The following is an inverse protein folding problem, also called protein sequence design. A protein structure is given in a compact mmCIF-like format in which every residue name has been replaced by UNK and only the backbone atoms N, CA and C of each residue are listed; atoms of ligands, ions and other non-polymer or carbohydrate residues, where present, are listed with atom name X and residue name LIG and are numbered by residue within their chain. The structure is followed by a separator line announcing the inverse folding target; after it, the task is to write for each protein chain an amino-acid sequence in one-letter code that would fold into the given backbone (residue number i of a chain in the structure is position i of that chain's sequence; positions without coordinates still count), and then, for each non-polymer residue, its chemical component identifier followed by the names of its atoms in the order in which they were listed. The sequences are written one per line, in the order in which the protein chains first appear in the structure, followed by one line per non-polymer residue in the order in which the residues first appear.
data_IF_298073086186
#
_entry.id   IF_298073086186
#
_cell.length_a   1.000
_cell.length_b   1.000
_cell.length_c   1.000
_cell.angle_alpha   90.00
_cell.angle_beta   90.00
_cell.angle_gamma   90.00
#
_symmetry.space_group_name_H-M   'P 1'
#
loop_
_entity.id
_entity.type
_entity.pdbx_description
1 polymer ?
#
# COMPACT_ATOMS: atom_id res chain seq x y z
N UNK A 1 -15.22 1.48 -19.47
CA UNK A 1 -15.80 -0.04 -18.28
C UNK A 1 -14.20 -0.13 -17.73
N UNK A 2 -14.17 -0.26 -16.58
CA UNK A 2 -12.64 -0.37 -16.13
C UNK A 2 -11.99 -2.06 -16.62
N UNK A 3 -11.06 -2.12 -17.17
CA UNK A 3 -10.58 -3.02 -17.84
C UNK A 3 -9.60 -3.94 -16.18
N UNK A 4 -10.01 -4.50 -15.82
CA UNK A 4 -9.40 -5.18 -14.46
C UNK A 4 -8.43 -6.51 -15.05
N UNK A 5 -7.74 -7.18 -14.89
CA UNK A 5 -7.07 -7.79 -15.03
C UNK A 5 -7.78 -8.71 -14.47
N UNK A 6 -8.09 -9.75 -15.00
CA UNK A 6 -8.62 -11.28 -14.76
C UNK A 6 -7.48 -12.29 -14.16
N UNK A 7 -8.50 -12.48 -12.77
CA UNK A 7 -7.64 -13.55 -11.70
C UNK A 7 -8.19 -14.79 -11.84
N UNK A 8 -8.90 -15.44 -13.05
CA UNK A 8 -9.35 -16.47 -13.84
C UNK A 8 -8.34 -17.18 -14.12
N UNK A 9 -7.99 -18.50 -13.80
CA UNK A 9 -6.94 -19.03 -13.75
C UNK A 9 -5.48 -19.16 -13.43
N UNK A 10 -5.40 -18.17 -12.29
CA UNK A 10 -4.20 -17.50 -11.63
C UNK A 10 -4.07 -18.23 -10.20
N UNK A 11 -3.11 -18.32 -9.79
CA UNK A 11 -3.26 -18.81 -8.61
C UNK A 11 -3.38 -17.84 -7.65
N UNK A 12 -4.44 -16.83 -7.68
CA UNK A 12 -4.53 -16.03 -6.95
C UNK A 12 -4.73 -16.16 -4.95
N UNK A 13 -5.70 -17.65 -5.00
CA UNK A 13 -6.27 -17.54 -3.19
C UNK A 13 -4.85 -18.54 -2.73
N UNK A 14 -3.77 -19.21 -3.65
CA UNK A 14 -2.83 -19.92 -3.15
C UNK A 14 -1.93 -18.51 -2.84
N UNK A 15 -1.61 -17.35 -3.94
CA UNK A 15 -0.61 -17.01 -3.98
C UNK A 15 -1.14 -15.61 -2.58
N UNK A 16 -1.90 -15.29 -2.51
CA UNK A 16 -1.93 -13.65 -2.38
C UNK A 16 -3.06 -13.70 -1.02
N UNK A 17 -4.14 -14.36 -1.45
CA UNK A 17 -5.97 -13.96 -0.64
C UNK A 17 -5.15 -14.27 0.95
N UNK A 18 -5.84 -13.61 1.72
CA UNK A 18 -5.72 -13.42 2.87
C UNK A 18 -4.53 -13.30 3.66
N UNK A 19 -3.49 -12.91 2.61
CA UNK A 19 -1.73 -13.15 2.94
C UNK A 19 -1.54 -11.87 3.61
N UNK A 20 -0.50 -11.90 4.81
CA UNK A 20 0.00 -10.56 5.77
C UNK A 20 1.23 -10.53 5.25
N UNK A 21 1.90 -9.69 4.99
CA UNK A 21 3.28 -9.22 5.25
C UNK A 21 3.56 -7.70 6.19
N UNK A 22 4.56 -8.40 6.64
CA UNK A 22 5.70 -7.37 7.56
C UNK A 22 6.81 -6.56 6.97
N UNK A 23 7.52 -5.62 6.29
CA UNK A 23 8.49 -5.59 5.81
C UNK A 23 9.26 -4.36 5.54
N UNK A 24 10.52 -4.14 5.73
CA UNK A 24 11.01 -3.05 6.06
C UNK A 24 11.91 -2.02 4.82
N UNK A 25 11.29 -1.05 4.39
CA UNK A 25 11.61 -0.43 3.12
C UNK A 25 13.26 0.21 3.65
N UNK A 26 14.02 0.03 2.28
CA UNK A 26 15.27 -0.45 2.36
C UNK A 26 15.83 1.41 2.50
N UNK A 27 15.21 2.60 2.95
CA UNK A 27 15.31 3.91 3.44
C UNK A 27 16.44 4.49 3.83
N UNK A 28 16.70 5.85 3.42
CA UNK A 28 17.94 6.59 4.10
C UNK A 28 17.41 7.87 4.12
N UNK A 29 17.86 8.29 5.29
CA UNK A 29 17.72 10.15 5.93
C UNK A 29 17.86 11.11 5.11
N UNK A 30 18.01 12.07 5.13
CA UNK A 30 18.46 13.11 4.65
C UNK A 30 20.22 13.32 4.47
N UNK A 31 21.16 13.05 5.40
CA UNK A 31 22.25 11.85 5.47
C UNK A 31 23.16 11.33 4.72
N UNK A 32 22.09 10.19 4.17
CA UNK A 32 22.48 8.77 3.77
C UNK A 32 22.34 7.69 4.98
N UNK A 33 22.16 8.10 6.48
CA UNK A 33 21.88 6.47 7.05
C UNK A 33 20.78 6.15 6.92
N UNK A 34 21.01 4.99 6.82
CA UNK A 34 20.08 3.54 7.19
C UNK A 34 18.92 4.24 7.58
N UNK A 35 17.60 4.12 7.44
CA UNK A 35 16.28 4.32 7.79
C UNK A 35 15.34 3.34 7.42
N UNK A 36 15.07 1.98 8.44
CA UNK A 36 14.12 1.68 8.31
C UNK A 36 12.61 1.65 8.78
N UNK A 37 12.05 2.02 7.32
CA UNK A 37 10.47 2.27 7.47
C UNK A 37 9.67 0.71 7.07
N UNK A 38 9.33 0.24 8.54
CA UNK A 38 8.48 -0.50 8.76
C UNK A 38 6.92 -0.32 8.20
N UNK A 39 6.68 -1.20 7.70
CA UNK A 39 5.16 -1.17 7.08
C UNK A 39 4.66 -2.85 7.38
N UNK A 40 3.15 -2.68 7.13
CA UNK A 40 2.16 -3.64 7.19
C UNK A 40 1.17 -3.72 6.38
N UNK A 41 1.09 -5.13 5.63
CA UNK A 41 0.21 -5.43 4.74
C UNK A 41 -0.79 -6.54 4.88
N UNK A 42 -2.16 -6.90 4.92
CA UNK A 42 -3.07 -7.71 4.66
C UNK A 42 -3.63 -7.34 3.18
N UNK A 43 -3.45 -8.96 2.23
CA UNK A 43 -4.06 -9.19 0.77
C UNK A 43 -5.39 -9.24 1.70
N UNK A 44 -6.42 -8.50 1.93
CA UNK A 44 -7.71 -9.21 2.55
C UNK A 44 -8.30 -10.26 1.35
N UNK A 45 -8.51 -10.12 0.18
CA UNK A 45 -9.20 -10.33 -0.58
C UNK A 45 -8.54 -9.60 -2.34
N UNK A 46 -9.60 -10.55 -3.35
CA UNK A 46 -9.31 -10.06 -4.82
C UNK A 46 -9.48 -8.41 -5.11
N UNK A 47 -10.18 -7.97 -3.86
CA UNK A 47 -10.92 -6.84 -4.12
C UNK A 47 -10.73 -5.46 -3.55
N UNK A 48 -9.50 -6.06 -2.01
CA UNK A 48 -9.25 -4.84 -1.28
C UNK A 48 -7.85 -5.28 -0.53
N UNK A 49 -6.92 -4.36 0.17
CA UNK A 49 -5.62 -4.83 1.14
C UNK A 49 -6.32 -4.05 2.06
N UNK A 50 -5.43 -4.32 3.37
CA UNK A 50 -5.57 -3.89 4.70
C UNK A 50 -3.95 -3.64 5.07
N UNK A 51 -3.41 -2.09 5.67
CA UNK A 51 -2.46 -1.76 6.28
C UNK A 51 -1.96 -0.75 6.80
N UNK A 52 -0.67 -0.93 7.51
CA UNK A 52 -0.43 0.22 8.38
C UNK A 52 1.12 0.44 8.32
N UNK A 53 0.81 1.56 8.63
CA UNK A 53 2.53 2.34 8.49
C UNK A 53 2.99 2.25 9.69
N UNK A 54 4.43 1.58 10.65
CA UNK A 54 5.13 1.87 11.46
C UNK A 54 6.21 2.48 12.08
N UNK A 55 6.75 2.88 10.40
CA UNK A 55 8.18 3.48 10.82
C UNK A 55 8.58 4.62 9.70
N UNK A 56 9.22 5.18 9.64
CA UNK A 56 9.37 6.49 8.23
C UNK A 56 8.55 7.62 8.77
N UNK A 57 8.16 8.46 7.73
CA UNK A 57 7.76 9.74 7.61
C UNK A 57 6.03 9.69 7.95
N UNK A 58 5.63 8.56 7.53
CA UNK A 58 4.07 8.18 7.59
C UNK A 58 3.49 7.29 8.58
N UNK A 59 4.66 7.10 9.73
CA UNK A 59 3.89 6.31 10.30
C UNK A 59 2.74 6.77 11.68
N UNK A 60 1.67 5.57 11.97
CA UNK A 60 0.65 6.57 12.44
C UNK A 60 -0.54 6.07 11.41
N UNK A 61 -0.21 6.03 10.31
CA UNK A 61 -1.41 6.13 9.45
C UNK A 61 -1.91 4.43 9.09
N UNK A 62 -3.18 3.78 8.93
CA UNK A 62 -4.15 3.05 8.92
C UNK A 62 -4.87 3.15 8.15
N UNK A 63 -4.97 2.15 6.75
CA UNK A 63 -5.71 2.37 5.55
C UNK A 63 -6.28 1.41 4.96
N UNK A 64 -6.95 0.83 3.88
CA UNK A 64 -8.08 -0.09 3.35
C UNK A 64 -8.24 0.94 2.20
N UNK A 65 -7.92 0.14 0.95
CA UNK A 65 -8.20 0.09 -0.62
C UNK A 65 -8.36 -0.66 -1.31
N UNK A 66 -8.96 -0.07 -2.11
CA UNK A 66 -9.56 -1.14 -3.39
C UNK A 66 -8.49 -1.48 -4.18
N UNK A 67 -8.12 -2.37 -4.31
CA UNK A 67 -6.76 -3.24 -5.20
C UNK A 67 -6.86 -3.94 -6.44
N UNK A 68 -6.01 -3.78 -7.15
CA UNK A 68 -5.72 -4.54 -8.42
C UNK A 68 -4.86 -5.56 -8.35
N UNK A 69 -4.58 -6.62 -9.26
CA UNK A 69 -3.79 -7.41 -9.03
C UNK A 69 -3.94 -8.19 -10.51
N UNK A 70 -2.30 -7.89 -10.93
CA UNK A 70 -1.54 -8.80 -12.05
C UNK A 70 -0.71 -10.29 -11.69
N UNK A 71 -1.50 -11.47 -12.11
CA UNK A 71 0.22 -12.43 -12.05
C UNK A 71 0.67 -12.09 -13.12
N UNK A 72 2.31 -11.78 -12.75
CA UNK A 72 3.32 -11.72 -13.52
C UNK A 72 4.05 -12.93 -13.97
N UNK A 73 4.13 -13.93 -12.75
CA UNK A 73 4.52 -15.12 -13.10
C UNK A 73 4.06 -16.34 -11.83
N UNK A 74 3.21 -16.86 -11.93
CA UNK A 74 2.13 -17.92 -11.39
C UNK A 74 3.56 -18.38 -9.74
N UNK A 75 3.15 -18.25 -8.98
CA UNK A 75 3.45 -18.99 -7.63
C UNK A 75 5.35 -17.91 -7.27
N UNK A 76 5.17 -16.98 -8.08
CA UNK A 76 6.38 -16.09 -7.89
C UNK A 76 6.47 -14.45 -7.69
N UNK A 77 5.61 -14.11 -8.71
CA UNK A 77 5.27 -12.40 -9.05
C UNK A 77 4.06 -11.97 -9.19
N UNK A 78 4.14 -11.62 -8.34
CA UNK A 78 2.67 -10.71 -8.95
C UNK A 78 2.60 -8.95 -8.40
N UNK A 79 1.77 -8.28 -9.40
CA UNK A 79 1.77 -6.71 -9.05
C UNK A 79 0.50 -6.05 -8.92
N UNK A 80 0.24 -5.56 -7.65
CA UNK A 80 -0.67 -4.76 -6.59
C UNK A 80 -0.48 -3.41 -6.87
N UNK A 81 -1.47 -2.96 -7.63
CA UNK A 81 -1.66 -1.20 -7.35
C UNK A 81 -2.98 -0.83 -7.05
N UNK A 82 -2.76 0.55 -6.67
CA UNK A 82 -4.22 1.31 -5.71
C UNK A 82 -3.74 2.54 -5.65
N UNK A 83 -4.89 3.35 -5.85
CA UNK A 83 -4.97 4.70 -5.90
C UNK A 83 -5.49 5.43 -4.15
N UNK A 84 -4.65 6.34 -3.66
CA UNK A 84 -5.73 6.64 -2.17
C UNK A 84 -6.20 7.66 -2.87
N UNK A 85 -7.26 7.72 -1.38
CA UNK A 85 -7.79 9.41 -0.89
C UNK A 85 -7.08 10.77 -0.77
N UNK A 86 -5.95 10.41 -0.58
CA UNK A 86 -4.87 11.61 -1.08
C UNK A 86 -4.05 11.95 -2.20
N UNK A 87 -4.68 10.85 -2.84
CA UNK A 87 -4.60 11.26 -4.64
C UNK A 87 -3.18 10.11 -4.79
N UNK A 88 -2.19 9.28 -3.62
CA UNK A 88 -1.12 8.81 -3.75
C UNK A 88 -1.22 7.84 -4.72
N UNK A 89 -0.45 7.16 -5.47
CA UNK A 89 -0.35 5.81 -6.52
C UNK A 89 0.50 5.32 -6.05
N UNK A 90 0.42 3.53 -5.55
CA UNK A 90 0.58 2.90 -5.26
C UNK A 90 1.06 1.83 -6.14
N UNK A 91 2.14 1.46 -6.86
CA UNK A 91 2.59 -0.01 -7.82
C UNK A 91 3.79 -0.97 -6.95
N UNK A 92 3.50 -1.93 -6.56
CA UNK A 92 4.16 -2.91 -5.76
C UNK A 92 4.16 -3.96 -6.28
N UNK A 93 5.61 -4.41 -6.52
CA UNK A 93 5.51 -5.72 -7.11
C UNK A 93 5.73 -6.82 -6.06
N UNK A 94 5.57 -7.93 -5.41
CA UNK A 94 5.58 -8.82 -4.52
C UNK A 94 6.25 -9.82 -5.51
N UNK A 95 7.86 -10.29 -4.85
CA UNK A 95 8.61 -11.38 -5.31
C UNK A 95 8.68 -12.37 -3.78
N UNK A 96 8.01 -13.56 -4.18
CA UNK A 96 7.34 -14.50 -3.29
C UNK A 96 8.89 -14.96 -3.13
N UNK A 97 9.69 -15.54 -3.90
CA UNK A 97 10.52 -16.82 -3.30
C UNK A 97 11.94 -15.57 -3.13
N UNK A 98 12.06 -14.60 -3.30
CA UNK A 98 13.19 -13.95 -2.59
C UNK A 98 12.50 -13.00 -1.10
N UNK A 99 11.20 -13.04 -0.77
CA UNK A 99 10.93 -12.09 -0.21
C UNK A 99 11.02 -11.06 0.07
N UNK A 100 10.69 -10.14 -1.03
CA UNK A 100 10.96 -8.78 -1.44
C UNK A 100 9.73 -7.98 -2.23
N UNK A 101 9.40 -6.86 -1.73
CA UNK A 101 8.80 -6.03 -2.37
C UNK A 101 9.74 -4.56 -3.10
N UNK A 102 9.22 -4.77 -4.47
CA UNK A 102 10.02 -3.25 -5.35
C UNK A 102 8.55 -2.67 -5.60
N UNK A 103 8.31 -0.96 -5.27
CA UNK A 103 7.48 -0.05 -5.17
C UNK A 103 7.80 0.79 -6.46
N UNK A 104 6.72 1.44 -7.24
CA UNK A 104 6.78 2.61 -7.21
C UNK A 104 5.48 3.62 -6.53
N UNK A 105 6.02 4.51 -5.99
CA UNK A 105 5.28 5.42 -5.03
C UNK A 105 5.15 6.59 -5.57
N UNK A 106 3.82 7.44 -6.02
CA UNK A 106 3.46 8.12 -6.70
C UNK A 106 3.00 9.06 -6.02
N UNK A 107 3.59 10.37 -4.82
CA UNK A 107 2.75 10.39 -3.32
C UNK A 107 2.51 12.26 -4.04
N UNK A 108 0.77 12.36 -3.79
CA UNK A 108 0.38 13.28 -4.09
C UNK A 108 1.35 14.85 -3.37
N UNK A 109 1.54 16.11 -4.22
CA UNK A 109 2.37 17.41 -3.27
C UNK A 109 1.46 17.66 -1.91
N UNK A 110 0.03 17.35 -1.72
CA UNK A 110 -0.34 17.50 -0.61
C UNK A 110 0.14 16.07 0.43
N UNK A 111 0.14 14.94 0.29
CA UNK A 111 0.34 13.93 0.85
C UNK A 111 1.81 13.91 1.21
N UNK A 112 2.82 14.12 0.56
CA UNK A 112 4.36 14.86 0.70
C UNK A 112 4.55 15.86 1.60
N UNK A 113 4.12 17.33 1.23
CA UNK A 113 4.52 18.04 2.16
C UNK A 113 3.92 18.16 3.02
N UNK A 114 2.67 17.74 3.19
CA UNK A 114 2.11 17.77 4.68
C UNK A 114 1.49 16.24 5.10
N UNK A 115 2.85 15.52 5.22
CA UNK A 115 2.63 14.37 5.97
C UNK A 115 1.80 13.78 7.25
N UNK A 116 2.16 14.59 7.94
CA UNK A 116 1.26 14.39 9.35
C UNK A 116 0.24 14.31 9.04
N UNK A 117 -0.62 15.21 8.32
CA UNK A 117 -1.85 15.36 8.01
C UNK A 117 -2.32 14.32 7.23
N UNK A 118 -1.65 13.41 7.03
CA UNK A 118 -1.82 11.85 5.93
C UNK A 118 -1.62 11.09 7.25
N UNK A 119 -1.52 10.98 8.17
CA UNK A 119 -1.86 10.40 9.73
C UNK A 119 -3.30 9.97 9.90
N UNK A 120 -3.51 9.02 10.65
CA UNK A 120 -4.47 8.88 11.31
C UNK A 120 -5.29 7.35 10.99
N UNK A 121 -6.46 6.85 11.25
CA UNK A 121 -7.35 6.26 10.64
C UNK A 121 -8.48 6.02 9.42
N UNK A 122 -8.12 5.62 8.26
CA UNK A 122 -9.37 5.55 7.26
C UNK A 122 -10.97 5.74 7.54
N UNK A 123 -11.10 4.54 8.94
CA UNK A 123 -12.28 4.59 9.35
C UNK A 123 -12.70 5.76 10.34
N UNK A 124 -11.87 6.95 10.81
CA UNK A 124 -12.35 7.73 11.15
C UNK A 124 -12.60 8.81 10.00
N UNK A 125 -14.01 9.23 9.89
CA UNK A 125 -14.50 10.02 8.74
C UNK A 125 -13.69 11.60 8.83
N UNK A 126 -13.34 12.15 9.94
CA UNK A 126 -12.51 13.40 9.72
C UNK A 126 -10.98 13.21 9.37
N UNK A 127 -10.39 12.03 9.51
CA UNK A 127 -9.21 12.12 9.05
C UNK A 127 -9.26 11.23 7.27
N UNK A 128 -10.28 10.65 6.68
CA UNK A 128 -10.48 10.21 5.22
C UNK A 128 -10.93 11.67 5.03
N UNK A 129 -11.94 12.84 5.52
CA UNK A 129 -11.84 13.83 4.95
C UNK A 129 -10.77 14.74 4.94
N UNK A 130 -9.97 15.01 5.93
CA UNK A 130 -9.21 15.46 5.92
C UNK A 130 -7.68 15.27 4.59
N UNK A 131 -7.51 13.93 4.32
CA UNK A 131 -6.79 13.12 3.38
C UNK A 131 -7.10 13.66 2.01
N UNK A 132 -9.04 13.74 1.99
CA UNK A 132 -9.91 14.29 0.14
C UNK A 132 -9.00 15.48 0.06
N UNK A 133 -8.91 16.41 1.29
CA UNK A 133 -8.30 18.10 1.18
C UNK A 133 -7.28 17.88 1.09
N UNK A 134 -6.25 16.78 1.42
CA UNK A 134 -4.83 16.76 0.91
C UNK A 134 -4.35 16.33 -0.59
N UNK A 135 -5.77 15.98 -1.65
CA UNK A 135 -5.40 15.74 -2.66
C UNK A 135 -5.67 16.55 -3.62
N UNK A 136 -6.10 17.30 -3.30
CA UNK A 136 -7.00 18.65 -3.73
C UNK A 136 -5.60 19.88 -3.95
N UNK A 137 -4.27 19.34 -3.27
CA UNK A 137 -2.94 20.32 -3.08
C UNK A 137 -2.35 19.89 -4.26
N UNK A 138 -1.90 20.21 -5.28
CA UNK A 138 -0.89 20.36 -6.50
C UNK A 138 -1.71 19.90 -7.70
N UNK A 139 -0.81 19.23 -8.71
CA UNK A 139 -1.36 18.65 -9.90
C UNK A 139 -0.54 16.99 -9.61
N UNK A 140 -0.97 16.51 -10.89
CA UNK A 140 -0.55 15.43 -11.24
C UNK A 140 0.85 15.07 -11.53
N UNK A 141 1.51 15.87 -12.13
CA UNK A 141 3.14 16.65 -12.25
C UNK A 141 3.57 17.07 -11.46
N UNK A 142 2.93 17.32 -10.20
CA UNK A 142 3.76 17.26 -8.82
C UNK A 142 4.00 16.44 -8.14
N UNK A 143 3.68 15.02 -8.50
CA UNK A 143 4.15 14.36 -7.43
C UNK A 143 5.81 13.93 -7.55
N UNK A 144 5.72 13.76 -6.30
CA UNK A 144 6.98 12.55 -5.48
C UNK A 144 6.99 11.40 -5.75
N UNK A 145 8.01 10.96 -6.71
CA UNK A 145 8.28 9.56 -7.17
C UNK A 145 9.19 8.99 -6.20
N UNK A 146 8.63 8.06 -5.86
CA UNK A 146 9.74 6.88 -4.88
C UNK A 146 9.63 5.58 -5.16
N UNK A 147 11.15 5.46 -5.81
CA UNK A 147 11.64 3.97 -6.37
C UNK A 147 12.10 2.98 -5.19
N UNK A 148 11.54 2.43 -4.12
CA UNK A 148 12.25 1.54 -3.10
C UNK A 148 11.81 0.21 -3.16
N UNK A 149 12.71 -0.61 -2.18
CA UNK A 149 12.93 -2.26 -2.36
C UNK A 149 12.37 -2.23 -0.48
N UNK A 150 11.77 -3.54 -0.19
CA UNK A 150 11.99 -3.94 0.72
C UNK A 150 11.83 -5.36 1.13
N UNK A 151 12.68 -5.54 2.10
CA UNK A 151 12.79 -7.04 2.42
C UNK A 151 11.50 -7.53 3.70
N UNK A 152 11.37 -8.63 3.27
CA UNK A 152 9.65 -9.01 4.00
C UNK A 152 10.42 -9.60 5.13
N UNK A 153 10.12 -9.80 6.21
CA UNK A 153 10.43 -10.27 7.72
C UNK A 153 9.52 -11.10 7.97
N UNK A 154 8.65 -11.44 7.68
CA UNK A 154 6.85 -11.75 8.35
C UNK A 154 6.23 -12.07 7.00
N UNK A 155 6.12 -12.97 6.87
CA UNK A 155 4.76 -13.36 5.85
C UNK A 155 4.09 -14.82 6.51
N UNK A 156 2.63 -14.84 6.38
CA UNK A 156 1.57 -15.60 7.21
C UNK A 156 0.39 -15.13 6.22
N UNK A 157 -0.34 -16.42 7.25
CA UNK A 157 -1.87 -16.14 6.64
C UNK A 157 -2.91 -15.23 7.94
N UNK A 158 -3.87 -15.06 6.67
CA UNK A 158 -4.75 -14.30 8.54
C UNK A 158 -4.81 -12.64 8.65
N UNK A 159 -5.81 -11.85 9.25
CA UNK A 159 -5.58 -10.64 9.58
C UNK A 159 -4.20 -10.22 10.35
N UNK A 160 -3.66 -10.76 10.90
CA UNK A 160 -2.57 -10.33 12.13
C UNK A 160 -2.93 -9.47 13.26
N UNK A 161 -2.60 -8.33 13.24
CA UNK A 161 -3.08 -6.94 14.46
C UNK A 161 -3.78 -5.89 13.23
N UNK A 162 -4.04 -6.21 12.57
CA UNK A 162 -4.99 -5.39 11.51
C UNK A 162 -6.25 -6.04 11.53
N UNK A 163 -7.34 -4.71 11.84
CA UNK A 163 -8.69 -4.65 11.96
C UNK A 163 -9.36 -5.15 10.51
N UNK A 164 -10.24 -6.02 10.33
CA UNK A 164 -10.99 -6.33 9.17
C UNK A 164 -11.83 -5.52 8.77
N UNK A 165 -12.75 -5.12 7.76
CA UNK A 165 -13.53 -4.15 6.62
C UNK A 165 -14.75 -4.54 6.44
N UNK A 166 -15.69 -3.75 6.34
CA UNK A 166 -16.65 -4.06 5.74
C UNK A 166 -16.45 -3.17 4.32
N UNK A 167 -17.16 -4.54 3.23
CA UNK A 167 -16.94 -4.36 1.63
C UNK A 167 -17.11 -2.94 1.06
N UNK A 168 -18.56 -2.67 1.81
CA UNK A 168 -19.06 -1.21 1.29
C UNK A 168 -19.01 -0.03 1.85
N UNK A 169 -17.24 -0.02 2.72
CA UNK A 169 -16.75 1.24 3.04
C UNK A 169 -15.93 1.54 1.78
N UNK A 170 -16.66 3.23 1.50
CA UNK A 170 -15.77 3.73 -0.03
C UNK A 170 -13.55 3.53 0.47
N UNK A 171 -13.84 2.88 -1.24
CA UNK A 171 -12.45 3.32 -1.48
C UNK A 171 -12.56 4.07 -2.88
N UNK A 172 -11.19 4.40 -3.65
CA UNK A 172 -11.05 4.90 -4.63
C UNK A 172 -10.75 3.66 -5.89
#
# INVERSE_FOLDING_TARGET
MPVLPSLKDTPFDTDIRDRHLIYDYAAQDAQGNPEKWRYEMWFYNEDRIVYAIHGGPMAGRKNFQTATYQCIRPGELWQCNWLEETGTICSLVYDIPRKRITTLLGFSKGHWEESEAAHGDKRNAKDLERWRGLATIGKQTDRKLLSEQADILEDFRGPGDLEPIEMEWPTL
#
